data_IF_368120464270
#
_entry.id   IF_368120464270
#
_cell.length_a   1.000
_cell.length_b   1.000
_cell.length_c   1.000
_cell.angle_alpha   90.00
_cell.angle_beta   90.00
_cell.angle_gamma   90.00
#
_symmetry.space_group_name_H-M   'P 1'
#
loop_
_entity.id
_entity.type
_entity.pdbx_description
1 polymer ?
#
# COMPACT_ATOMS: atom_id res chain seq x y z
N UNK A 1 49.28 -14.75 13.89
CA UNK A 1 48.03 -14.96 14.17
C UNK A 1 47.04 -14.22 15.36
N UNK A 2 48.19 -13.77 16.53
CA UNK A 2 47.26 -12.91 17.46
C UNK A 2 47.23 -11.19 17.08
N UNK A 3 47.78 -10.78 16.20
CA UNK A 3 47.22 -9.57 15.56
C UNK A 3 45.86 -9.76 14.65
N UNK A 4 45.91 -10.64 14.09
CA UNK A 4 44.36 -10.80 13.01
C UNK A 4 43.11 -11.07 14.26
N UNK A 5 43.78 -11.71 15.38
CA UNK A 5 42.57 -12.02 16.58
C UNK A 5 42.02 -11.15 17.53
N UNK A 6 43.07 -10.37 17.50
CA UNK A 6 42.61 -8.68 18.47
C UNK A 6 41.93 -7.75 17.45
N UNK A 7 42.49 -7.85 16.19
CA UNK A 7 41.38 -6.90 15.20
C UNK A 7 40.05 -7.80 14.75
N UNK A 8 40.01 -9.09 14.67
CA UNK A 8 38.62 -9.66 15.01
C UNK A 8 37.38 -9.56 16.19
N UNK A 9 38.55 -9.44 17.12
CA UNK A 9 37.47 -8.85 18.62
C UNK A 9 37.07 -7.77 18.86
N UNK A 10 38.40 -6.99 17.99
CA UNK A 10 37.68 -4.73 18.40
C UNK A 10 36.67 -5.33 16.92
N UNK A 11 36.61 -5.52 15.94
CA UNK A 11 35.42 -5.45 15.31
C UNK A 11 33.73 -6.40 15.67
N UNK A 12 34.17 -7.23 15.91
CA UNK A 12 33.13 -8.18 17.22
C UNK A 12 32.29 -6.94 17.96
N UNK A 13 33.53 -6.67 18.99
CA UNK A 13 33.12 -5.75 19.97
C UNK A 13 31.86 -4.19 19.27
N UNK A 14 32.97 -3.60 18.20
CA UNK A 14 32.13 -2.53 17.59
C UNK A 14 30.92 -2.88 16.88
N UNK A 15 30.53 -4.06 16.55
CA UNK A 15 29.65 -4.83 16.16
C UNK A 15 28.42 -4.99 16.96
N UNK A 16 28.39 -5.68 18.36
CA UNK A 16 27.98 -5.27 19.67
C UNK A 16 27.54 -4.14 20.05
N UNK A 17 28.35 -2.95 19.97
CA UNK A 17 27.75 -1.67 20.57
C UNK A 17 27.01 -1.45 19.50
N UNK A 18 26.99 -1.50 18.38
CA UNK A 18 26.62 -0.75 17.05
C UNK A 18 24.84 -1.46 17.37
N UNK A 19 24.78 -2.82 17.59
CA UNK A 19 23.39 -3.60 17.62
C UNK A 19 22.80 -2.99 18.62
N UNK A 20 23.58 -2.61 19.90
CA UNK A 20 22.77 -2.45 21.61
C UNK A 20 22.31 -0.62 20.64
N UNK A 21 23.30 0.43 20.21
CA UNK A 21 22.75 1.23 20.12
C UNK A 21 21.70 1.33 18.54
N UNK A 22 21.34 0.43 17.99
CA UNK A 22 20.08 0.25 17.14
C UNK A 22 18.59 -0.48 17.57
N UNK A 23 19.24 -1.37 18.93
CA UNK A 23 18.09 -1.32 19.92
C UNK A 23 17.42 -0.69 20.45
N UNK A 24 18.20 0.47 20.94
CA UNK A 24 17.90 1.61 21.66
C UNK A 24 17.47 2.63 20.56
N UNK A 25 17.47 2.67 19.70
CA UNK A 25 16.81 3.35 18.39
C UNK A 25 15.37 3.02 18.04
N UNK A 26 15.27 1.56 18.17
CA UNK A 26 14.60 0.97 17.66
C UNK A 26 12.99 1.16 18.80
N UNK A 27 13.49 0.85 19.95
CA UNK A 27 12.77 1.43 21.12
C UNK A 27 12.39 3.13 21.16
N UNK A 28 13.41 3.47 21.00
CA UNK A 28 12.89 4.95 20.89
C UNK A 28 11.92 5.54 19.61
N UNK A 29 12.18 4.88 18.77
CA UNK A 29 11.13 4.80 17.43
C UNK A 29 9.79 4.49 17.45
N UNK A 30 9.75 3.04 18.31
CA UNK A 30 8.12 2.30 18.86
C UNK A 30 7.62 3.04 19.78
N UNK A 31 8.44 3.91 20.97
CA UNK A 31 7.66 4.93 21.53
C UNK A 31 6.93 6.61 21.05
N UNK A 32 7.96 6.68 19.63
CA UNK A 32 7.04 7.74 18.79
C UNK A 32 6.17 7.45 18.18
N UNK A 33 6.05 6.18 17.68
CA UNK A 33 5.34 5.45 16.87
C UNK A 33 4.06 5.54 17.57
N UNK A 34 4.45 4.90 18.82
CA UNK A 34 3.06 4.59 19.98
C UNK A 34 2.23 6.04 20.29
N UNK A 35 3.14 7.27 20.16
CA UNK A 35 2.65 8.52 20.85
C UNK A 35 1.94 9.37 19.37
N UNK A 36 1.46 8.65 17.97
CA UNK A 36 1.47 8.85 16.63
C UNK A 36 2.44 10.04 16.00
N UNK A 37 3.95 9.91 16.65
CA UNK A 37 4.67 11.31 16.16
C UNK A 37 5.39 10.16 15.32
N UNK A 38 4.79 9.85 13.94
CA UNK A 38 5.05 9.46 12.68
C UNK A 38 6.64 9.65 12.32
N UNK A 39 7.00 11.31 12.25
CA UNK A 39 8.23 11.78 11.66
C UNK A 39 9.46 11.25 12.69
N UNK A 40 8.81 11.84 13.84
CA UNK A 40 10.18 11.24 14.86
C UNK A 40 10.20 9.81 14.92
N UNK A 41 9.36 8.61 14.66
CA UNK A 41 9.56 7.32 14.40
C UNK A 41 10.76 6.79 13.11
N UNK A 42 9.96 7.65 12.27
CA UNK A 42 11.18 7.42 10.68
C UNK A 42 12.34 7.43 10.78
N UNK A 43 12.67 8.62 11.83
CA UNK A 43 13.68 9.06 12.04
C UNK A 43 14.76 8.26 12.99
N UNK A 44 14.15 8.16 13.93
CA UNK A 44 14.69 7.15 14.87
C UNK A 44 15.31 5.51 13.79
N UNK A 45 13.98 5.24 13.11
CA UNK A 45 14.26 4.03 12.67
C UNK A 45 15.30 4.23 11.87
N UNK A 46 15.31 5.79 11.09
CA UNK A 46 16.21 5.72 9.83
C UNK A 46 17.76 5.95 10.71
N UNK A 47 17.93 6.29 11.86
CA UNK A 47 19.70 6.35 12.34
C UNK A 47 19.52 5.00 13.09
N UNK A 48 18.83 4.08 12.83
CA UNK A 48 19.07 2.71 13.78
C UNK A 48 19.61 2.20 12.26
N UNK A 49 19.19 2.33 11.41
CA UNK A 49 19.37 1.46 10.30
C UNK A 49 21.05 1.81 9.78
N UNK A 50 21.66 3.26 10.07
CA UNK A 50 22.48 4.12 9.76
C UNK A 50 23.99 3.22 10.67
N UNK A 51 23.50 2.70 11.40
CA UNK A 51 24.11 1.94 12.82
C UNK A 51 24.32 0.01 12.38
N UNK A 52 23.20 -0.34 12.03
CA UNK A 52 22.90 -1.84 11.93
C UNK A 52 21.87 -1.85 10.10
N UNK A 53 22.83 -1.94 9.40
CA UNK A 53 21.78 -2.16 8.16
C UNK A 53 21.14 -3.14 7.92
N UNK A 54 21.68 -4.48 8.57
CA UNK A 54 21.17 -5.74 8.31
C UNK A 54 19.99 -6.23 9.53
N UNK A 55 19.48 -4.90 10.10
CA UNK A 55 18.31 -5.42 10.94
C UNK A 55 17.01 -4.88 10.71
N UNK A 56 16.28 -6.57 10.04
CA UNK A 56 14.94 -6.43 9.79
C UNK A 56 13.76 -5.95 10.26
N UNK A 57 13.99 -5.73 11.68
CA UNK A 57 13.12 -5.19 12.44
C UNK A 57 12.66 -3.85 12.15
N UNK A 58 13.99 -3.09 12.03
CA UNK A 58 14.05 -1.32 11.79
C UNK A 58 13.07 -1.04 10.60
N UNK A 59 13.49 -2.12 9.76
CA UNK A 59 13.09 -1.99 7.88
C UNK A 59 11.28 -1.78 8.20
N UNK A 60 10.56 -2.83 9.01
CA UNK A 60 10.05 -3.62 9.34
C UNK A 60 8.98 -2.43 9.83
N UNK A 61 9.23 -2.21 10.92
CA UNK A 61 8.69 -0.90 11.79
C UNK A 61 8.84 0.38 10.69
N UNK A 62 9.93 1.05 10.34
CA UNK A 62 9.69 2.20 9.49
C UNK A 62 9.16 1.82 8.10
N UNK A 63 8.70 0.57 7.82
CA UNK A 63 7.69 0.67 6.83
C UNK A 63 5.71 0.77 7.36
N UNK A 64 5.71 0.16 8.24
CA UNK A 64 4.58 0.42 9.51
C UNK A 64 4.26 1.75 9.59
N UNK A 65 5.32 2.52 9.96
CA UNK A 65 4.90 3.85 9.82
C UNK A 65 4.56 4.61 8.85
N UNK A 66 4.70 4.34 7.61
CA UNK A 66 4.36 4.52 5.93
C UNK A 66 3.11 4.66 5.77
N UNK A 67 2.80 3.83 6.51
CA UNK A 67 1.23 3.48 5.77
C UNK A 67 0.02 4.52 6.80
N UNK A 68 0.65 5.06 7.39
CA UNK A 68 0.06 6.30 8.49
C UNK A 68 -0.16 7.61 8.21
N UNK A 69 0.88 7.79 7.08
CA UNK A 69 1.30 9.64 6.71
C UNK A 69 0.91 9.65 5.53
N UNK A 70 0.91 11.11 5.12
CA UNK A 70 1.03 11.09 3.69
C UNK A 70 1.24 10.96 2.81
N UNK A 71 1.02 10.55 1.72
CA UNK A 71 1.37 9.67 0.34
C UNK A 71 2.79 9.88 -0.19
N UNK A 72 3.26 10.91 -0.02
CA UNK A 72 4.27 11.72 -0.26
C UNK A 72 5.56 11.18 0.44
N UNK A 73 5.29 11.14 1.33
CA UNK A 73 6.52 10.24 2.58
C UNK A 73 6.60 9.25 2.98
N UNK A 74 5.36 8.62 2.69
CA UNK A 74 5.15 7.05 2.61
C UNK A 74 6.12 6.34 1.33
N UNK A 75 6.33 6.72 0.31
CA UNK A 75 7.08 6.17 -0.79
C UNK A 75 8.68 6.44 -0.41
N UNK A 76 9.03 7.69 -0.37
CA UNK A 76 10.44 7.59 0.00
C UNK A 76 11.18 6.75 1.33
N UNK A 77 10.59 6.66 2.35
CA UNK A 77 10.89 5.40 3.23
C UNK A 77 10.80 4.28 2.85
N UNK A 78 9.86 3.49 2.42
CA UNK A 78 9.46 2.50 1.71
C UNK A 78 10.36 2.11 0.75
N UNK A 79 11.19 2.84 -0.42
CA UNK A 79 12.10 2.87 -1.86
C UNK A 79 13.30 2.13 -0.84
N UNK A 80 13.72 2.58 0.26
CA UNK A 80 14.83 2.15 1.05
C UNK A 80 14.95 0.62 2.16
N UNK A 81 13.35 -0.02 2.20
CA UNK A 81 13.78 -1.63 2.73
C UNK A 81 14.04 -2.47 2.25
N UNK A 82 14.84 -3.29 2.79
CA UNK A 82 15.54 -4.24 2.96
C UNK A 82 14.36 -5.27 2.24
N UNK A 83 14.70 -6.07 0.85
CA UNK A 83 14.07 -6.92 -0.18
C UNK A 83 13.68 -8.36 0.34
N UNK A 84 14.37 -8.75 1.86
CA UNK A 84 14.17 -9.99 1.83
C UNK A 84 12.98 -10.07 3.06
N UNK A 85 12.72 -8.71 3.86
CA UNK A 85 11.39 -8.12 4.68
C UNK A 85 10.28 -8.40 3.97
N UNK A 86 9.49 -9.54 3.97
CA UNK A 86 8.12 -9.95 3.53
C UNK A 86 7.09 -8.59 3.79
N UNK A 87 7.30 -8.50 5.32
CA UNK A 87 6.15 -7.52 5.69
C UNK A 87 6.72 -5.91 5.55
N UNK A 88 7.87 -5.53 4.91
CA UNK A 88 8.04 -4.17 4.34
C UNK A 88 7.46 -4.03 2.65
N UNK A 89 7.75 -5.21 2.21
CA UNK A 89 7.39 -5.43 0.87
C UNK A 89 5.91 -5.36 0.72
N UNK A 90 5.30 -5.96 1.83
CA UNK A 90 3.84 -5.61 1.68
C UNK A 90 3.08 -4.30 2.00
N UNK A 91 3.93 -3.67 3.06
CA UNK A 91 3.84 -2.17 3.39
C UNK A 91 3.62 -1.42 2.26
N UNK A 92 5.05 -1.71 1.42
CA UNK A 92 5.29 -1.11 0.58
C UNK A 92 4.14 -1.03 -0.74
N UNK A 93 3.45 -2.15 -0.98
CA UNK A 93 2.49 -2.30 -1.60
C UNK A 93 1.18 -1.56 -1.18
N UNK A 94 1.11 -1.33 -0.21
CA UNK A 94 0.06 -0.29 -0.14
C UNK A 94 0.58 1.13 -0.15
N UNK A 95 1.73 1.45 0.25
CA UNK A 95 1.89 2.71 -0.59
C UNK A 95 2.01 3.29 -1.64
N UNK A 96 2.02 2.44 -2.91
CA UNK A 96 2.29 2.13 -3.95
C UNK A 96 0.93 2.32 -4.44
N UNK A 97 -0.19 1.70 -3.81
CA UNK A 97 -1.81 1.33 -4.17
C UNK A 97 -2.14 2.85 -4.04
N UNK A 98 -1.45 3.63 -2.73
CA UNK A 98 -1.85 5.14 -2.55
C UNK A 98 -1.59 5.82 -4.12
N UNK A 99 -0.25 5.93 -4.17
CA UNK A 99 0.22 6.37 -5.60
C UNK A 99 -0.04 6.24 -6.49
N UNK A 100 -0.84 5.24 -7.22
CA UNK A 100 -1.33 5.01 -8.55
C UNK A 100 -0.13 3.94 -9.69
N UNK A 101 0.94 4.07 -8.42
CA UNK A 101 2.30 3.33 -9.17
C UNK A 101 2.20 1.57 -9.04
N UNK A 102 0.97 0.96 -10.03
CA UNK A 102 0.67 -0.20 -9.95
C UNK A 102 1.91 -1.34 -10.69
N UNK A 103 2.38 -1.04 -12.06
CA UNK A 103 3.25 -1.30 -12.96
C UNK A 103 4.44 -1.41 -12.20
N UNK A 104 5.27 -0.74 -11.42
CA UNK A 104 6.43 -0.78 -10.75
C UNK A 104 6.62 -1.94 -9.70
N UNK A 105 4.87 -1.66 -8.88
CA UNK A 105 5.06 -2.57 -7.58
C UNK A 105 5.02 -4.66 -7.90
N UNK A 106 4.09 -3.98 -9.28
CA UNK A 106 3.73 -5.68 -9.91
C UNK A 106 5.49 -6.26 -10.30
N UNK A 107 6.06 -5.61 -10.92
CA UNK A 107 7.38 -5.90 -11.26
C UNK A 107 8.44 -6.41 -10.08
N UNK A 108 8.36 -5.94 -9.35
CA UNK A 108 9.10 -6.34 -7.95
C UNK A 108 8.91 -6.94 -7.02
N UNK A 109 7.42 -7.40 -7.25
CA UNK A 109 6.94 -8.31 -6.57
C UNK A 109 6.98 -10.04 -7.59
N UNK A 110 7.00 -9.87 -8.57
CA UNK A 110 7.17 -10.84 -9.18
C UNK A 110 8.79 -11.30 -9.85
N UNK A 111 9.12 -10.18 -9.19
CA UNK A 111 11.29 -10.52 -9.04
C UNK A 111 11.51 -11.73 -8.08
N UNK A 112 10.42 -10.88 -6.93
CA UNK A 112 10.43 -11.48 -5.32
C UNK A 112 9.89 -13.33 -5.46
N UNK A 113 9.02 -13.49 -6.23
CA UNK A 113 8.17 -14.71 -6.48
C UNK A 113 9.54 -15.62 -6.79
N UNK A 114 10.10 -14.96 -8.02
CA UNK A 114 10.92 -16.09 -8.82
C UNK A 114 12.24 -16.13 -7.88
N UNK A 115 12.69 -15.08 -7.13
CA UNK A 115 13.80 -14.91 -6.01
C UNK A 115 13.71 -16.03 -5.13
N UNK A 116 12.79 -16.49 -4.75
CA UNK A 116 12.17 -16.85 -2.95
C UNK A 116 11.54 -17.52 -3.08
N UNK A 117 11.27 -18.57 -1.73
CA UNK A 117 10.87 -19.79 -1.90
C UNK A 117 8.88 -18.89 -1.32
N UNK A 118 8.80 -17.90 -1.31
CA UNK A 118 7.62 -17.28 -0.89
C UNK A 118 6.81 -16.63 -1.84
N UNK A 119 6.14 -17.36 -3.16
CA UNK A 119 5.67 -16.90 -4.17
C UNK A 119 4.30 -16.81 -3.34
N UNK A 120 3.29 -17.44 -2.63
CA UNK A 120 1.67 -17.51 -2.28
C UNK A 120 1.68 -16.19 -1.92
N UNK A 121 2.47 -15.59 -1.02
CA UNK A 121 2.16 -13.95 -0.86
C UNK A 121 2.62 -13.38 -1.38
N UNK A 122 3.41 -12.82 -2.49
CA UNK A 122 3.68 -12.30 -3.25
C UNK A 122 2.94 -12.47 -4.74
N UNK A 123 1.94 -13.59 -5.08
CA UNK A 123 1.43 -13.36 -6.06
C UNK A 123 -0.17 -12.98 -5.42
N UNK A 124 -0.65 -13.67 -4.14
CA UNK A 124 -1.84 -13.08 -3.68
C UNK A 124 -2.05 -11.36 -3.77
N UNK A 125 -0.39 -10.67 -3.08
CA UNK A 125 -0.56 -9.16 -3.23
C UNK A 125 -0.67 -8.68 -4.77
N UNK A 126 -0.10 -9.31 -5.47
CA UNK A 126 -0.03 -8.99 -7.19
C UNK A 126 -1.33 -9.08 -7.45
N UNK A 127 -2.19 -10.72 -7.21
CA UNK A 127 -4.03 -10.00 -7.32
C UNK A 127 -4.84 -8.80 -6.46
N UNK A 128 -4.30 -8.26 -5.41
CA UNK A 128 -4.66 -7.18 -5.19
C UNK A 128 -4.21 -5.93 -5.25
N UNK A 129 -2.90 -5.50 -6.09
CA UNK A 129 -3.08 -4.66 -6.96
C UNK A 129 -3.65 -4.73 -8.61
N UNK A 130 -3.75 -5.89 -9.17
CA UNK A 130 -4.38 -5.67 -10.17
C UNK A 130 -6.02 -5.51 -10.30
N UNK A 131 -6.79 -6.04 -8.73
CA UNK A 131 -7.80 -6.11 -8.68
C UNK A 131 -8.10 -4.21 -8.16
N UNK A 132 -7.11 -3.72 -7.53
CA UNK A 132 -7.38 -2.02 -7.27
C UNK A 132 -7.21 -1.36 -8.64
N UNK A 133 -6.14 -1.68 -9.14
CA UNK A 133 -5.89 -1.29 -10.40
C UNK A 133 -7.16 -1.41 -11.74
N UNK A 134 -7.71 -2.25 -11.52
CA UNK A 134 -8.72 -2.51 -12.25
C UNK A 134 -10.20 -1.34 -11.81
N UNK A 135 -10.51 -1.55 -10.51
CA UNK A 135 -11.32 -0.49 -9.67
C UNK A 135 -11.33 0.80 -10.25
N UNK A 136 -9.72 0.92 -9.78
CA UNK A 136 -9.48 2.74 -10.32
C UNK A 136 -10.05 2.91 -11.71
N UNK A 137 -9.52 2.05 -13.04
CA UNK A 137 -9.69 2.56 -14.55
C UNK A 137 -11.14 2.32 -14.41
N UNK A 138 -11.92 1.90 -13.87
CA UNK A 138 -13.99 1.69 -13.92
C UNK A 138 -14.25 2.39 -13.57
N UNK A 139 -13.43 3.16 -12.44
CA UNK A 139 -14.16 4.02 -11.91
C UNK A 139 -13.54 5.69 -12.56
N UNK A 140 -12.56 5.88 -12.60
CA UNK A 140 -11.97 6.78 -14.10
C UNK A 140 -12.93 6.23 -15.29
N UNK A 141 -13.32 5.80 -15.41
CA UNK A 141 -13.90 5.38 -17.12
C UNK A 141 -15.60 5.82 -16.73
N UNK A 142 -15.61 5.17 -15.49
CA UNK A 142 -17.10 5.98 -15.60
C UNK A 142 -17.57 7.50 -15.47
N UNK A 143 -15.95 7.60 -14.59
CA UNK A 143 -16.35 9.36 -14.41
C UNK A 143 -15.75 10.18 -15.53
N UNK A 144 -15.22 9.28 -16.66
CA UNK A 144 -15.43 9.91 -17.81
C UNK A 144 -16.82 9.82 -18.59
N UNK A 145 -17.35 8.83 -18.84
CA UNK A 145 -18.65 9.02 -18.89
C UNK A 145 -19.45 9.87 -18.56
N UNK A 146 -19.38 9.79 -17.45
CA UNK A 146 -20.35 10.96 -16.73
C UNK A 146 -20.20 12.42 -17.33
N UNK A 147 -18.82 12.60 -17.39
CA UNK A 147 -18.24 14.05 -17.69
C UNK A 147 -18.29 14.68 -19.15
N UNK A 148 -18.37 13.20 -19.87
CA UNK A 148 -18.69 13.25 -21.51
C UNK A 148 -20.48 12.87 -21.54
N UNK A 149 -21.58 13.10 -20.64
CA UNK A 149 -22.80 13.38 -20.93
C UNK A 149 -23.24 12.18 -21.46
N UNK A 150 -22.94 10.89 -21.36
CA UNK A 150 -22.97 9.67 -22.07
C UNK A 150 -24.27 9.53 -21.13
N UNK A 151 -25.91 9.34 -21.73
CA UNK A 151 -27.08 8.85 -20.93
C UNK A 151 -26.89 8.06 -20.24
N UNK A 152 -26.78 7.15 -20.52
CA UNK A 152 -27.07 5.75 -19.66
C UNK A 152 -26.18 6.57 -17.87
N UNK A 153 -24.70 6.80 -18.52
CA UNK A 153 -24.29 7.62 -17.01
C UNK A 153 -24.88 8.64 -16.36
N UNK A 154 -25.21 9.37 -16.93
CA UNK A 154 -25.79 10.60 -16.30
C UNK A 154 -27.07 10.17 -15.54
N UNK A 155 -27.64 9.25 -16.44
CA UNK A 155 -28.90 8.06 -15.94
C UNK A 155 -29.17 7.82 -14.76
N UNK A 156 -28.45 6.64 -14.19
CA UNK A 156 -27.70 6.16 -13.62
C UNK A 156 -28.06 7.08 -12.54
N UNK A 157 -26.47 8.02 -12.80
CA UNK A 157 -26.14 8.92 -11.35
C UNK A 157 -27.46 9.83 -10.70
N UNK A 158 -28.58 10.15 -11.43
CA UNK A 158 -29.50 10.96 -11.66
C UNK A 158 -30.75 9.63 -10.93
N UNK A 159 -30.57 8.75 -11.12
CA UNK A 159 -31.30 7.67 -10.19
C UNK A 159 -31.16 7.59 -8.97
N UNK A 160 -29.83 7.32 -9.03
CA UNK A 160 -29.32 6.99 -7.44
C UNK A 160 -29.40 8.45 -6.35
N UNK A 161 -29.39 9.70 -7.30
CA UNK A 161 -29.63 11.09 -6.14
C UNK A 161 -31.17 10.79 -5.83
N UNK A 162 -32.20 10.11 -7.04
CA UNK A 162 -33.40 10.16 -6.18
C UNK A 162 -33.59 9.72 -5.28
N UNK A 163 -32.62 8.55 -5.32
CA UNK A 163 -33.11 6.80 -4.26
C UNK A 163 -32.36 7.56 -3.31
N UNK A 164 -31.80 8.69 -3.02
CA UNK A 164 -30.84 9.18 -1.83
C UNK A 164 -32.04 9.59 -0.74
N UNK A 165 -33.21 10.18 -1.43
CA UNK A 165 -34.13 10.58 -0.09
C UNK A 165 -34.88 9.37 0.70
N UNK A 166 -34.46 10.36 1.86
CA UNK A 166 -35.30 9.72 3.38
C UNK A 166 -36.73 9.62 3.10
N UNK A 167 -36.84 8.59 4.31
CA UNK A 167 -38.56 8.77 4.39
C UNK A 167 -39.69 8.54 2.84
N UNK A 168 -38.95 7.09 2.21
CA UNK A 168 -40.31 6.57 1.05
C UNK A 168 -40.04 5.24 1.30
N UNK A 169 -41.26 4.70 0.39
CA UNK A 169 -41.61 3.45 0.85
C UNK A 169 -41.31 2.64 -0.12
N UNK A 170 -41.42 1.14 0.45
CA UNK A 170 -40.32 0.13 0.13
C UNK A 170 -41.04 -0.10 -1.68
N UNK A 171 -42.07 0.33 -2.05
CA UNK A 171 -41.92 -0.16 -3.37
C UNK A 171 -41.59 1.24 -4.18
N UNK A 172 -40.98 2.53 -3.61
CA UNK A 172 -40.61 3.54 -4.50
C UNK A 172 -38.79 3.00 -4.52
N UNK A 173 -38.37 2.13 -3.43
CA UNK A 173 -36.70 1.70 -3.45
C UNK A 173 -37.17 0.73 -4.50
N UNK A 174 -37.86 -0.54 -4.73
CA UNK A 174 -38.17 -1.71 -5.23
C UNK A 174 -38.39 -1.23 -7.32
N UNK A 175 -38.91 0.26 -7.69
CA UNK A 175 -39.49 0.61 -9.00
C UNK A 175 -37.57 1.18 -9.19
N UNK A 176 -37.41 2.32 -8.13
CA UNK A 176 -35.95 2.63 -8.71
C UNK A 176 -34.63 1.62 -8.59
N UNK A 177 -34.59 0.99 -8.39
CA UNK A 177 -33.50 -0.58 -8.47
C UNK A 177 -33.95 -1.44 -9.66
N UNK A 178 -35.51 -1.33 -10.26
CA UNK A 178 -35.64 -1.88 -11.39
C UNK A 178 -34.52 -0.99 -12.55
N UNK A 179 -35.40 0.06 -12.36
CA UNK A 179 -35.38 1.06 -13.42
C UNK A 179 -33.50 1.41 -13.45
N UNK A 180 -32.69 1.34 -12.30
CA UNK A 180 -31.16 1.16 -12.31
C UNK A 180 -30.43 -0.16 -13.16
N UNK A 181 -31.03 -1.23 -12.80
CA UNK A 181 -31.39 -2.47 -13.40
C UNK A 181 -31.38 -2.35 -14.88
N UNK A 182 -32.30 -1.84 -15.99
CA UNK A 182 -32.69 -1.36 -17.09
C UNK A 182 -31.44 -0.37 -17.84
N UNK A 183 -31.47 0.76 -16.86
CA UNK A 183 -30.36 1.41 -17.50
C UNK A 183 -29.05 1.02 -17.87
N UNK A 184 -28.60 -0.09 -16.92
CA UNK A 184 -27.04 -0.65 -16.74
C UNK A 184 -27.31 -2.13 -17.91
N UNK A 185 -28.56 -2.18 -18.27
CA UNK A 185 -28.24 -3.02 -19.57
C UNK A 185 -28.20 -2.57 -21.02
N UNK A 186 -29.18 -1.16 -20.92
CA UNK A 186 -28.79 -0.35 -22.11
C UNK A 186 -27.76 0.16 -22.52
N UNK A 187 -26.83 0.07 -21.56
CA UNK A 187 -25.26 0.22 -21.83
C UNK A 187 -24.61 -1.12 -22.36
N UNK A 188 -25.18 -2.58 -22.60
CA UNK A 188 -24.25 -3.39 -23.06
C UNK A 188 -24.67 -3.70 -24.09
N UNK A 189 -25.79 -3.16 -24.20
CA UNK A 189 -26.48 -3.64 -25.94
C UNK A 189 -25.70 -2.80 -26.71
N UNK A 190 -25.56 -1.42 -26.79
CA UNK A 190 -24.66 -0.45 -27.38
C UNK A 190 -23.53 -0.80 -28.07
N UNK A 191 -22.56 -1.59 -26.93
CA UNK A 191 -21.49 -2.19 -27.13
C UNK A 191 -21.44 -3.82 -28.36
N UNK A 192 -22.36 -4.28 -28.61
CA UNK A 192 -22.29 -5.64 -29.50
C UNK A 192 -23.06 -5.18 -31.43
N UNK A 193 -23.04 -4.43 -31.17
CA UNK A 193 -23.12 -3.88 -32.64
C UNK A 193 -22.25 -2.87 -33.47
#
# INVERSE_FOLDING_TARGET
MAALEKDAEERARRRKENEAFANALKDKGNDAFSKGDYEAAIEKYTEGLKKQKDMPMLYTNRAQVSVGIPKAISFKTCTNCDEKCIKALFHMGKAYLAQEQYRKVRTRFTFQIHAYSSACVYSRANMEVDAEEKRQREEQSAKEAFESGKSAAVSVSQLLEKLSAPDKTPLYYAGGMRLLTEASNTSQVSRTV
#
